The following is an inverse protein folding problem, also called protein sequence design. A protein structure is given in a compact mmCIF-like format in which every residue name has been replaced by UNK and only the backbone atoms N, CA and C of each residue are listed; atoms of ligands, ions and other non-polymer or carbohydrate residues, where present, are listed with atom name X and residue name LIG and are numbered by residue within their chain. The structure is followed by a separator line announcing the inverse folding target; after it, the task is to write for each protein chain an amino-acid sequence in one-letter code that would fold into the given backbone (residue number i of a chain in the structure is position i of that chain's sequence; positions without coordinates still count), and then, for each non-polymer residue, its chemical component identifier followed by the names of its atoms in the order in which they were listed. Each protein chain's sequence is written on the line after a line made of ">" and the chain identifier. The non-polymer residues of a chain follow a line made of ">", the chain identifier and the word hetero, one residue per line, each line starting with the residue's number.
data_IF_909818020285
#
_entry.id   IF_909818020285
#
_cell.length_a   1.000
_cell.length_b   1.000
_cell.length_c   1.000
_cell.angle_alpha   90.00
_cell.angle_beta   90.00
_cell.angle_gamma   90.00
#
_symmetry.space_group_name_H-M   'P 1'
#
loop_
_entity.id
_entity.type
_entity.pdbx_description
1 polymer ?
#
# COMPACT_ATOMS: atom_id res chain seq x y z
N UNK A 1 107.84 8.10 32.03
CA UNK A 1 106.35 8.89 31.36
C UNK A 1 106.76 9.98 30.13
N UNK A 2 106.89 9.71 29.42
CA UNK A 2 107.13 10.84 28.25
C UNK A 2 105.21 11.55 28.37
N UNK A 3 105.31 12.28 28.73
CA UNK A 3 104.64 13.81 28.78
C UNK A 3 104.32 14.23 27.27
N UNK A 4 103.57 13.20 26.65
CA UNK A 4 103.39 13.54 24.75
C UNK A 4 102.88 15.00 24.96
N UNK A 5 103.34 16.40 25.27
CA UNK A 5 102.27 17.45 24.93
C UNK A 5 101.36 17.47 23.92
N UNK A 6 100.65 17.34 23.52
CA UNK A 6 100.49 17.64 22.23
C UNK A 6 100.03 18.97 21.87
N UNK A 7 100.86 19.37 20.93
CA UNK A 7 100.78 20.93 20.35
C UNK A 7 100.13 20.75 19.20
N UNK A 8 98.39 21.59 19.42
CA UNK A 8 97.90 21.51 18.83
C UNK A 8 98.03 23.27 17.97
N UNK A 9 98.15 23.35 16.35
CA UNK A 9 98.95 24.89 16.06
C UNK A 9 97.34 25.36 16.13
N UNK A 10 97.37 26.71 16.22
CA UNK A 10 96.60 27.72 15.87
C UNK A 10 95.47 27.60 14.84
N UNK A 11 96.19 27.47 13.71
CA UNK A 11 95.41 27.32 12.38
C UNK A 11 94.23 25.43 12.94
N UNK A 12 94.72 24.80 13.55
CA UNK A 12 93.88 23.02 13.96
C UNK A 12 92.86 23.73 14.37
N UNK A 13 92.93 24.74 15.77
CA UNK A 13 91.86 25.45 16.59
C UNK A 13 91.32 26.50 15.85
N UNK A 14 91.42 27.04 14.91
CA UNK A 14 90.60 27.83 14.15
C UNK A 14 89.81 27.22 13.03
N UNK A 15 90.38 26.33 12.03
CA UNK A 15 89.13 25.02 11.58
C UNK A 15 88.54 24.82 12.50
N UNK A 16 88.60 24.21 13.59
CA UNK A 16 87.78 23.52 14.48
C UNK A 16 86.37 24.45 14.51
N UNK A 17 86.57 25.16 15.32
CA UNK A 17 85.70 26.68 15.38
C UNK A 17 84.78 26.84 14.24
N UNK A 18 85.72 26.84 13.03
CA UNK A 18 84.41 26.97 11.77
C UNK A 18 83.66 26.11 11.42
N UNK A 19 84.49 24.52 11.58
CA UNK A 19 83.59 23.47 11.80
C UNK A 19 82.62 23.57 12.74
N UNK A 20 82.73 24.33 14.01
CA UNK A 20 81.77 23.85 15.18
C UNK A 20 80.60 24.71 14.93
N UNK A 21 81.26 25.97 13.99
CA UNK A 21 80.02 27.13 13.98
C UNK A 21 78.56 26.55 12.64
N UNK A 22 79.92 25.87 11.08
CA UNK A 22 78.93 25.21 10.85
C UNK A 22 77.69 24.43 10.93
N UNK A 23 78.04 23.22 11.99
CA UNK A 23 77.49 22.23 12.39
C UNK A 23 76.00 23.19 13.39
N UNK A 24 76.66 24.01 13.61
CA UNK A 24 75.62 24.72 14.91
C UNK A 24 74.78 25.42 13.55
N UNK A 25 75.14 26.12 12.82
CA UNK A 25 74.18 26.44 11.78
C UNK A 25 72.99 25.31 10.98
N UNK A 26 73.55 24.10 10.64
CA UNK A 26 73.08 23.32 10.41
C UNK A 26 71.91 22.64 10.97
N UNK A 27 72.48 22.72 12.83
CA UNK A 27 71.85 22.12 13.11
C UNK A 27 70.64 22.73 13.83
N UNK A 28 70.77 24.06 13.81
CA UNK A 28 69.41 25.26 13.94
C UNK A 28 68.43 25.04 12.38
N UNK A 29 69.38 24.95 10.88
CA UNK A 29 68.64 24.82 9.89
C UNK A 29 67.67 23.27 9.93
N UNK A 30 68.44 22.15 10.56
CA UNK A 30 67.53 20.70 10.43
C UNK A 30 66.21 20.86 11.86
N UNK A 31 66.34 21.70 13.08
CA UNK A 31 65.48 22.07 13.86
C UNK A 31 64.48 23.04 13.24
N UNK A 32 64.69 23.55 12.38
CA UNK A 32 63.63 24.36 12.00
C UNK A 32 62.33 23.49 11.09
N UNK A 33 63.54 22.97 9.93
CA UNK A 33 62.67 21.93 9.07
C UNK A 33 62.31 20.65 9.68
N UNK A 34 62.52 20.01 10.99
CA UNK A 34 61.91 19.02 11.41
C UNK A 34 60.23 19.49 12.11
N UNK A 35 60.46 21.17 12.74
CA UNK A 35 59.13 21.69 12.90
C UNK A 35 58.27 21.94 12.44
N UNK A 36 58.72 21.94 11.05
CA UNK A 36 57.55 22.80 9.62
C UNK A 36 57.35 21.09 9.10
N UNK A 37 58.26 20.32 8.92
CA UNK A 37 57.50 18.55 9.02
C UNK A 37 56.46 18.19 9.79
N UNK A 38 56.64 18.32 10.93
CA UNK A 38 55.47 17.90 12.34
C UNK A 38 54.59 18.62 11.89
N UNK A 39 54.40 20.21 11.66
CA UNK A 39 53.52 20.86 11.36
C UNK A 39 52.32 20.43 10.24
N UNK A 40 53.28 19.81 9.13
CA UNK A 40 52.54 19.70 8.04
C UNK A 40 51.67 18.23 8.65
N UNK A 41 52.54 17.15 8.77
CA UNK A 41 51.95 15.54 9.23
C UNK A 41 50.93 16.27 9.84
N UNK A 42 50.77 16.93 10.84
CA UNK A 42 50.15 17.17 12.02
C UNK A 42 48.89 17.60 11.01
N UNK A 43 48.54 18.39 10.17
CA UNK A 43 47.74 19.07 9.45
C UNK A 43 47.16 18.12 8.63
N UNK A 44 48.04 16.57 7.44
CA UNK A 44 47.32 15.95 7.23
C UNK A 44 46.85 14.93 7.58
N UNK A 45 47.55 14.77 8.93
CA UNK A 45 46.77 13.34 9.83
C UNK A 45 45.00 13.81 10.41
N UNK A 46 44.97 15.32 10.36
CA UNK A 46 43.21 15.33 10.39
C UNK A 46 42.70 15.54 9.41
N UNK A 47 43.55 15.95 7.98
CA UNK A 47 42.79 15.65 7.24
C UNK A 47 42.27 14.59 6.87
N UNK A 48 43.33 13.50 7.11
CA UNK A 48 43.11 12.15 6.90
C UNK A 48 41.82 11.56 7.76
N UNK A 49 41.73 12.11 8.76
CA UNK A 49 40.68 11.38 9.74
C UNK A 49 39.73 12.06 9.28
N UNK A 50 39.00 13.16 8.86
CA UNK A 50 38.08 13.53 8.28
C UNK A 50 37.55 13.12 7.14
N UNK A 51 38.27 12.81 6.07
CA UNK A 51 38.13 12.10 5.01
C UNK A 51 37.38 10.66 5.11
N UNK A 52 38.00 9.70 6.11
CA UNK A 52 37.77 8.69 6.99
C UNK A 52 36.52 8.56 7.26
N UNK A 53 35.77 9.55 8.18
CA UNK A 53 34.75 9.81 8.77
C UNK A 53 33.64 10.01 8.17
N UNK A 54 33.56 11.21 6.45
CA UNK A 54 33.21 11.60 5.38
C UNK A 54 33.06 10.00 4.37
N UNK A 55 33.58 9.46 4.40
CA UNK A 55 33.75 7.82 3.72
C UNK A 55 32.98 6.49 4.46
N UNK A 56 33.32 6.85 6.00
CA UNK A 56 32.37 5.83 6.47
C UNK A 56 30.51 6.05 6.37
N UNK A 57 30.59 7.63 6.09
CA UNK A 57 29.16 8.24 6.39
C UNK A 57 28.52 7.93 5.03
N UNK A 58 29.39 8.32 4.31
CA UNK A 58 28.97 7.52 2.08
C UNK A 58 28.60 6.34 2.33
N UNK A 59 29.54 5.17 3.25
CA UNK A 59 29.03 3.97 3.10
C UNK A 59 27.72 3.52 3.21
N UNK A 60 27.82 4.06 4.65
CA UNK A 60 26.59 3.56 5.25
C UNK A 60 25.00 4.07 4.34
N UNK A 61 25.14 5.62 4.07
CA UNK A 61 24.34 6.20 3.03
C UNK A 61 23.94 5.20 2.00
N UNK A 62 25.27 4.69 1.39
CA UNK A 62 25.05 3.54 0.00
C UNK A 62 24.51 2.41 0.34
N UNK A 63 24.91 1.97 1.51
CA UNK A 63 24.41 0.61 2.11
C UNK A 63 22.52 0.68 2.90
N UNK A 64 22.16 2.26 2.81
CA UNK A 64 20.78 2.22 3.07
C UNK A 64 20.09 2.17 1.96
N UNK A 65 20.51 3.45 0.98
CA UNK A 65 19.62 3.69 -0.17
C UNK A 65 19.83 2.34 -1.26
N UNK A 66 20.73 1.57 -1.31
CA UNK A 66 20.51 0.70 -2.22
C UNK A 66 19.15 -0.38 -1.33
N UNK A 67 19.33 -0.95 -0.04
CA UNK A 67 18.46 -1.68 0.62
C UNK A 67 17.19 -0.90 -0.06
N UNK A 68 17.01 0.18 0.31
CA UNK A 68 15.56 1.32 -0.47
C UNK A 68 15.32 0.36 -1.39
N UNK A 69 16.26 0.68 -2.22
CA UNK A 69 16.09 0.72 -3.84
C UNK A 69 15.27 -0.82 -4.05
N UNK A 70 16.28 -2.10 -3.62
CA UNK A 70 15.79 -3.38 -3.10
C UNK A 70 14.13 -3.51 -2.96
N UNK A 71 13.95 -2.76 -1.94
CA UNK A 71 12.69 -2.99 -1.14
C UNK A 71 11.73 -2.56 -2.35
N UNK A 72 11.74 -1.21 -2.56
CA UNK A 72 10.54 -0.73 -3.35
C UNK A 72 10.55 -1.61 -5.26
N UNK A 73 11.74 -1.69 -5.53
CA UNK A 73 11.48 -3.16 -6.52
C UNK A 73 10.85 -4.56 -6.01
N UNK A 74 11.01 -4.76 -5.23
CA UNK A 74 10.32 -6.19 -4.79
C UNK A 74 8.79 -5.93 -4.42
N UNK A 75 8.82 -4.65 -3.76
CA UNK A 75 7.62 -4.12 -3.38
C UNK A 75 6.04 -3.38 -4.49
N UNK A 76 7.23 -2.88 -5.92
CA UNK A 76 6.91 -3.04 -7.39
C UNK A 76 6.07 -4.23 -8.15
N UNK A 77 6.85 -5.10 -7.88
CA UNK A 77 6.93 -6.21 -8.36
C UNK A 77 5.98 -7.57 -7.95
N UNK A 78 5.19 -7.20 -6.48
CA UNK A 78 4.09 -7.90 -5.77
C UNK A 78 2.97 -6.99 -6.01
N UNK A 79 3.20 -5.54 -6.02
CA UNK A 79 1.71 -4.98 -6.77
C UNK A 79 1.71 -5.45 -7.88
N UNK A 80 2.71 -5.12 -8.94
CA UNK A 80 2.30 -5.56 -10.44
C UNK A 80 1.90 -7.29 -10.32
N UNK A 81 2.39 -8.34 -9.67
CA UNK A 81 2.00 -9.53 -10.17
C UNK A 81 0.25 -9.10 -8.93
N UNK A 82 -0.17 -8.82 -8.67
CA UNK A 82 -1.62 -8.58 -7.74
C UNK A 82 -2.49 -7.77 -8.57
N UNK A 83 -2.09 -7.12 -9.72
CA UNK A 83 -2.79 -6.51 -10.31
C UNK A 83 -3.45 -7.73 -11.67
N UNK A 84 -2.22 -8.07 -12.04
CA UNK A 84 -2.53 -8.89 -13.32
C UNK A 84 -3.28 -9.81 -12.60
N UNK A 85 -3.25 -10.97 -11.14
CA UNK A 85 -4.02 -11.64 -10.97
C UNK A 85 -5.42 -11.16 -10.83
N UNK A 86 -5.58 -9.87 -10.18
CA UNK A 86 -7.29 -9.06 -10.52
C UNK A 86 -7.70 -9.16 -11.76
N UNK A 87 -6.85 -8.71 -12.41
CA UNK A 87 -7.13 -8.61 -13.86
C UNK A 87 -7.99 -10.27 -14.73
N UNK A 88 -6.69 -11.01 -14.22
CA UNK A 88 -7.51 -12.63 -15.05
C UNK A 88 -8.42 -12.90 -13.97
N UNK A 89 -8.36 -12.73 -12.81
CA UNK A 89 -9.71 -12.84 -12.01
C UNK A 89 -11.86 -12.37 -12.66
N UNK A 90 -11.29 -11.18 -12.85
CA UNK A 90 -12.18 -9.96 -13.90
C UNK A 90 -12.74 -10.57 -14.90
N UNK A 91 -11.70 -10.81 -15.59
CA UNK A 91 -11.84 -11.64 -17.36
C UNK A 91 -12.67 -12.99 -17.08
N UNK A 92 -12.15 -13.68 -15.76
CA UNK A 92 -12.77 -15.13 -15.83
C UNK A 92 -14.46 -15.18 -15.47
N UNK A 93 -14.54 -13.93 -14.65
CA UNK A 93 -15.80 -13.72 -14.21
C UNK A 93 -16.34 -13.47 -14.89
N UNK A 94 -16.22 -12.23 -15.83
CA UNK A 94 -16.63 -11.95 -17.15
C UNK A 94 -16.69 -13.35 -18.64
N UNK A 95 -16.55 -13.99 -17.95
CA UNK A 95 -16.13 -14.94 -19.17
C UNK A 95 -17.60 -15.75 -18.75
N UNK A 96 -17.61 -16.30 -17.20
CA UNK A 96 -18.82 -16.60 -16.73
C UNK A 96 -19.94 -16.22 -16.95
N UNK A 97 -20.07 -15.12 -16.69
CA UNK A 97 -21.35 -14.13 -16.98
C UNK A 97 -21.68 -14.26 -18.50
N UNK A 98 -21.44 -14.02 -19.11
CA UNK A 98 -21.36 -14.17 -20.32
C UNK A 98 -22.21 -15.71 -21.09
N UNK A 99 -21.49 -16.63 -20.36
CA UNK A 99 -22.09 -18.07 -20.84
C UNK A 99 -23.36 -18.44 -20.38
N UNK A 100 -23.33 -17.89 -18.90
CA UNK A 100 -24.74 -17.92 -18.38
C UNK A 100 -26.01 -16.98 -18.87
N UNK A 101 -25.38 -15.71 -19.41
CA UNK A 101 -26.23 -15.01 -20.18
C UNK A 101 -26.87 -15.47 -21.36
N UNK A 102 -25.78 -16.02 -22.42
CA UNK A 102 -25.96 -16.84 -23.39
C UNK A 102 -26.80 -18.60 -23.26
N UNK A 103 -26.69 -19.12 -22.24
CA UNK A 103 -27.83 -19.83 -22.13
C UNK A 103 -29.07 -19.70 -21.48
N UNK A 104 -29.68 -18.79 -20.91
CA UNK A 104 -30.58 -17.46 -20.53
C UNK A 104 -31.49 -17.52 -22.30
N UNK A 105 -30.72 -16.72 -22.72
CA UNK A 105 -31.37 -16.17 -24.03
C UNK A 105 -31.64 -17.81 -24.37
N UNK A 106 -30.98 -18.87 -24.97
CA UNK A 106 -31.05 -20.13 -25.44
C UNK A 106 -32.28 -20.78 -25.13
N UNK A 107 -32.39 -20.47 -23.63
CA UNK A 107 -33.39 -21.51 -22.91
C UNK A 107 -35.04 -20.30 -23.55
N UNK A 108 -34.61 -18.97 -23.55
CA UNK A 108 -35.88 -18.48 -23.13
C UNK A 108 -36.22 -18.87 -25.28
N UNK A 109 -35.59 -18.81 -26.17
CA UNK A 109 -35.72 -19.58 -27.69
C UNK A 109 -36.40 -20.59 -27.76
N UNK A 110 -36.02 -22.04 -26.75
CA UNK A 110 -36.25 -23.31 -26.67
C UNK A 110 -37.76 -23.04 -26.08
N UNK A 111 -38.11 -22.39 -25.47
CA UNK A 111 -39.55 -21.69 -24.48
C UNK A 111 -40.06 -20.88 -25.81
N UNK A 112 -39.98 -20.33 -26.28
CA UNK A 112 -40.71 -19.49 -27.15
C UNK A 112 -41.32 -20.32 -28.21
N UNK A 113 -39.99 -21.40 -28.94
CA UNK A 113 -40.29 -22.21 -30.24
C UNK A 113 -40.79 -23.68 -29.34
N UNK A 114 -41.54 -23.86 -28.13
CA UNK A 114 -42.29 -25.04 -27.66
C UNK A 114 -43.69 -24.64 -28.46
N UNK A 115 -44.06 -25.68 -29.07
CA UNK A 115 -45.73 -25.55 -29.31
C UNK A 115 -46.44 -25.95 -27.87
N UNK A 116 -46.99 -24.71 -28.00
CA UNK A 116 -48.57 -24.89 -26.92
C UNK A 116 -49.26 -25.97 -26.61
N UNK A 117 -49.41 -26.25 -25.18
CA UNK A 117 -50.18 -27.45 -25.15
C UNK A 117 -52.05 -26.16 -25.28
N UNK A 118 -52.42 -27.19 -26.03
CA UNK A 118 -53.85 -27.17 -26.20
C UNK A 118 -54.59 -27.45 -25.01
N UNK A 119 -54.93 -26.21 -23.96
CA UNK A 119 -55.90 -25.68 -22.85
C UNK A 119 -55.27 -24.07 -22.92
N UNK A 120 -56.53 -23.61 -23.97
CA UNK A 120 -56.99 -21.39 -23.10
C UNK A 120 -57.30 -22.16 -21.98
N UNK A 121 -56.31 -22.16 -20.96
CA UNK A 121 -56.66 -21.78 -19.19
C UNK A 121 -56.29 -20.44 -19.91
N UNK A 122 -57.11 -19.25 -19.67
CA UNK A 122 -56.70 -17.47 -19.47
C UNK A 122 -55.64 -17.54 -18.70
N UNK A 123 -54.32 -17.02 -19.08
CA UNK A 123 -53.20 -16.77 -17.93
C UNK A 123 -54.21 -16.34 -16.61
N UNK A 124 -53.73 -16.48 -15.39
CA UNK A 124 -54.39 -16.18 -14.20
C UNK A 124 -54.05 -15.22 -14.33
N UNK A 125 -55.11 -13.82 -14.05
CA UNK A 125 -54.61 -12.88 -14.16
C UNK A 125 -54.00 -12.46 -12.56
N UNK A 126 -52.75 -12.23 -12.87
CA UNK A 126 -52.20 -11.56 -11.41
C UNK A 126 -52.98 -11.34 -10.50
N UNK A 127 -53.48 -11.97 -9.26
CA UNK A 127 -54.48 -11.31 -8.43
C UNK A 127 -53.69 -9.61 -7.81
N UNK A 128 -54.23 -8.44 -7.58
CA UNK A 128 -53.74 -7.23 -7.28
C UNK A 128 -54.06 -7.01 -5.88
N UNK A 129 -53.32 -6.77 -5.11
CA UNK A 129 -53.17 -6.25 -3.37
C UNK A 129 -54.09 -4.81 -3.77
N UNK A 130 -55.04 -4.40 -2.71
CA UNK A 130 -55.63 -3.45 -2.30
C UNK A 130 -54.51 -2.51 -1.75
N UNK A 131 -54.65 -1.20 -2.24
CA UNK A 131 -53.43 -0.51 -1.65
C UNK A 131 -54.00 -0.11 -0.31
N UNK A 132 -52.95 0.25 0.62
CA UNK A 132 -53.04 0.63 1.68
C UNK A 132 -52.62 2.60 2.17
N UNK A 133 -52.99 3.03 2.45
CA UNK A 133 -52.40 4.36 2.65
C UNK A 133 -52.26 4.55 4.28
N UNK A 134 -52.48 3.69 5.06
CA UNK A 134 -52.27 3.72 6.32
C UNK A 134 -52.79 3.75 7.56
N UNK A 135 -54.18 3.61 7.19
CA UNK A 135 -55.53 3.54 8.32
C UNK A 135 -55.01 2.19 9.44
N UNK A 136 -55.06 2.78 10.47
CA UNK A 136 -54.78 2.10 12.17
C UNK A 136 -55.79 1.06 11.93
N UNK A 137 -57.42 1.52 11.81
CA UNK A 137 -58.48 0.94 11.52
C UNK A 137 -58.55 -0.21 10.62
N UNK A 138 -58.29 0.00 9.42
CA UNK A 138 -57.90 -0.48 8.13
C UNK A 138 -57.41 -1.71 8.27
N UNK A 139 -56.36 -1.58 8.83
CA UNK A 139 -54.96 -2.69 8.85
C UNK A 139 -54.86 -4.01 8.87
N UNK A 140 -56.07 -4.36 10.24
CA UNK A 140 -56.47 -5.48 9.96
C UNK A 140 -57.48 -6.48 9.10
N UNK A 141 -58.32 -5.51 8.57
CA UNK A 141 -58.68 -5.63 7.69
C UNK A 141 -58.05 -6.28 6.13
N UNK A 142 -56.84 -5.33 6.09
CA UNK A 142 -56.01 -5.20 4.95
C UNK A 142 -55.04 -6.61 4.94
N UNK A 143 -54.64 -6.91 6.12
CA UNK A 143 -53.98 -8.07 6.10
C UNK A 143 -54.56 -9.03 6.30
N UNK A 144 -55.36 -9.89 6.80
CA UNK A 144 -56.43 -10.64 6.37
C UNK A 144 -56.74 -10.86 4.66
N UNK A 145 -56.76 -9.60 4.05
CA UNK A 145 -57.10 -10.37 2.74
C UNK A 145 -56.04 -10.43 1.75
N UNK A 146 -54.35 -10.03 2.75
CA UNK A 146 -53.55 -10.19 2.23
C UNK A 146 -53.11 -11.83 2.26
N UNK A 147 -53.81 -12.06 3.39
CA UNK A 147 -53.06 -13.63 3.89
C UNK A 147 -53.83 -14.31 2.90
N UNK A 148 -55.38 -14.34 3.19
CA UNK A 148 -56.11 -15.21 1.88
C UNK A 148 -56.01 -14.98 0.37
N UNK A 149 -55.55 -14.08 0.01
CA UNK A 149 -54.57 -13.64 -0.94
C UNK A 149 -53.36 -14.73 -1.19
N UNK A 150 -52.14 -15.28 -0.80
CA UNK A 150 -51.22 -15.36 -0.60
C UNK A 150 -51.41 -16.97 -0.02
N UNK A 151 -52.64 -17.73 0.34
CA UNK A 151 -53.18 -18.80 1.25
C UNK A 151 -53.78 -19.74 -0.42
N UNK A 152 -54.37 -18.60 -1.37
CA UNK A 152 -55.19 -18.81 -2.50
C UNK A 152 -54.10 -19.22 -3.93
N UNK A 153 -52.89 -18.52 -3.27
CA UNK A 153 -52.22 -18.30 -4.51
C UNK A 153 -50.42 -19.13 -3.90
N UNK A 154 -50.26 -19.90 -3.84
CA UNK A 154 -49.19 -21.14 -3.32
C UNK A 154 -48.31 -20.78 -4.08
N UNK A 155 -47.99 -20.56 -5.27
CA UNK A 155 -47.16 -20.79 -6.41
C UNK A 155 -46.04 -19.52 -6.41
N UNK A 156 -47.14 -18.29 -5.76
CA UNK A 156 -46.25 -17.39 -5.62
C UNK A 156 -45.01 -17.53 -4.59
N UNK A 157 -43.66 -17.12 -4.70
CA UNK A 157 -42.31 -17.03 -4.36
C UNK A 157 -42.55 -15.64 -3.60
N UNK A 158 -41.72 -16.28 -2.13
CA UNK A 158 -41.58 -14.86 -1.49
C UNK A 158 -41.34 -13.64 -2.02
N UNK A 159 -40.40 -13.54 -2.26
CA UNK A 159 -40.06 -12.52 -3.28
C UNK A 159 -41.15 -12.00 -3.88
N UNK A 160 -41.77 -12.31 -4.69
CA UNK A 160 -42.86 -12.16 -5.59
C UNK A 160 -44.11 -11.59 -4.48
N UNK A 161 -44.26 -12.10 -3.54
CA UNK A 161 -45.19 -11.81 -2.39
C UNK A 161 -44.55 -10.24 -1.86
N UNK A 162 -43.55 -10.13 -1.37
CA UNK A 162 -43.16 -8.89 -0.52
C UNK A 162 -43.27 -7.74 -2.11
N UNK A 163 -43.01 -8.59 -2.51
CA UNK A 163 -42.74 -6.67 -4.04
C UNK A 163 -44.43 -6.53 -4.23
N UNK A 164 -45.24 -7.21 -4.00
CA UNK A 164 -46.91 -6.80 -4.45
C UNK A 164 -46.85 -6.07 -3.05
N UNK A 165 -46.41 -6.77 -1.56
CA UNK A 165 -47.32 -6.27 -0.46
C UNK A 165 -46.19 -4.37 -0.91
N UNK A 166 -45.37 -4.28 -1.18
CA UNK A 166 -44.43 -2.88 -0.99
C UNK A 166 -44.97 -1.89 -1.82
N UNK A 167 -45.82 -3.03 -3.39
CA UNK A 167 -45.96 -1.73 -4.01
C UNK A 167 -47.93 -1.31 -3.78
N UNK A 168 -48.23 -2.03 -2.91
CA UNK A 168 -49.65 -1.91 -2.89
C UNK A 168 -49.30 -0.58 -1.19
N UNK A 169 -48.38 -0.75 -0.55
CA UNK A 169 -48.37 0.54 0.40
C UNK A 169 -47.96 1.70 -0.54
N UNK A 170 -48.72 3.00 -0.03
CA UNK A 170 -49.00 4.00 -0.56
C UNK A 170 -48.90 5.33 0.93
N UNK A 171 -48.96 6.26 0.37
CA UNK A 171 -48.31 7.89 1.41
C UNK A 171 -47.78 7.16 2.78
N UNK A 172 -48.69 7.37 4.03
CA UNK A 172 -48.07 7.05 5.49
C UNK A 172 -47.81 5.94 5.36
N UNK A 173 -48.02 4.69 5.24
CA UNK A 173 -47.84 3.35 4.99
C UNK A 173 -46.78 2.77 4.28
N UNK A 174 -46.48 3.70 3.17
CA UNK A 174 -45.28 3.56 2.20
C UNK A 174 -44.40 4.07 3.29
N UNK A 175 -44.12 5.30 4.09
CA UNK A 175 -43.12 6.11 4.51
C UNK A 175 -42.82 5.79 6.06
N UNK A 176 -43.60 4.78 6.58
CA UNK A 176 -43.43 4.13 7.60
C UNK A 176 -42.39 2.54 7.28
N UNK A 177 -43.07 1.91 5.83
CA UNK A 177 -41.85 1.05 5.57
C UNK A 177 -41.11 1.25 5.35
N UNK A 178 -40.61 2.87 4.71
CA UNK A 178 -39.10 2.78 4.33
C UNK A 178 -38.57 3.73 5.35
N UNK A 179 -39.12 3.66 6.30
CA UNK A 179 -38.12 4.56 7.50
C UNK A 179 -37.34 3.51 8.56
N UNK A 180 -36.22 4.34 8.32
CA UNK A 180 -35.02 3.63 9.48
C UNK A 180 -35.68 3.27 10.56
N UNK A 181 -35.59 1.38 10.69
CA UNK A 181 -36.20 1.38 12.18
C UNK A 181 -35.22 2.18 13.22
N UNK A 182 -36.44 2.39 14.07
CA UNK A 182 -36.19 3.45 14.95
C UNK A 182 -35.17 2.71 16.21
N UNK A 183 -34.33 2.97 16.29
CA UNK A 183 -32.95 2.87 17.42
C UNK A 183 -33.46 2.08 18.81
N UNK A 184 -34.95 2.20 18.86
CA UNK A 184 -35.43 2.17 20.46
C UNK A 184 -35.50 0.17 20.38
N UNK A 185 -36.07 -0.57 19.06
CA UNK A 185 -35.87 -1.79 19.23
C UNK A 185 -35.34 -2.84 19.20
N UNK A 186 -33.71 -2.78 19.77
CA UNK A 186 -32.89 -3.39 20.09
C UNK A 186 -32.99 -4.11 21.23
N UNK A 187 -34.15 -4.80 21.82
CA UNK A 187 -33.83 -5.78 23.31
C UNK A 187 -34.20 -7.11 22.79
#
# INVERSE_FOLDING_TARGET
>A
MNDNTMHVSAGQLQEAEMSYTNLVAENEQLKTQLAAAESQYNKLAAENETLQEHNLKITSENTELKSQCEAEVKSKTEMFMQYQQEKLEIVTREKQLAEKEADLYRRQVEIASRPAPTTYASSPKMPKIPEFRGSTIGFTRWISWVSDLFENYPQLTDFNRRMMVVESLKEEARAWYDAEPDSSTTS
#
